data_IF_473812584544
#
_entry.id   IF_473812584544
#
_cell.length_a   1.000
_cell.length_b   1.000
_cell.length_c   1.000
_cell.angle_alpha   90.00
_cell.angle_beta   90.00
_cell.angle_gamma   90.00
#
_symmetry.space_group_name_H-M   'P 1'
#
loop_
_entity.id
_entity.type
_entity.pdbx_description
1 polymer ?
#
# COMPACT_ATOMS: atom_id res chain seq x y z
N UNK A 1 -36.39 11.56 16.10
CA UNK A 1 -35.36 10.76 15.15
C UNK A 1 -35.53 9.43 15.45
N UNK A 2 -35.55 8.45 14.60
CA UNK A 2 -35.68 6.71 14.78
C UNK A 2 -34.39 6.50 15.18
N UNK A 3 -34.84 5.65 15.87
CA UNK A 3 -33.73 4.02 16.57
C UNK A 3 -32.89 3.43 15.65
N UNK A 4 -31.81 3.74 14.96
CA UNK A 4 -31.01 2.69 14.28
C UNK A 4 -31.23 1.22 15.08
N UNK A 5 -31.49 0.44 14.11
CA UNK A 5 -31.98 -1.49 14.50
C UNK A 5 -31.49 -2.21 13.22
N UNK A 6 -31.57 -3.48 13.98
CA UNK A 6 -31.09 -4.59 12.50
C UNK A 6 -32.10 -4.44 11.52
N UNK A 7 -33.12 -3.69 11.51
CA UNK A 7 -34.07 -3.57 10.54
C UNK A 7 -33.94 -2.70 9.38
N UNK A 8 -33.22 -1.58 9.96
CA UNK A 8 -32.73 -0.01 9.34
C UNK A 8 -31.49 -0.50 8.93
N UNK A 9 -30.67 -0.81 9.68
CA UNK A 9 -29.31 -0.54 9.53
C UNK A 9 -29.05 -0.64 7.68
N UNK A 10 -29.76 -1.57 7.16
CA UNK A 10 -28.93 -1.67 5.92
C UNK A 10 -29.26 -0.05 4.77
N UNK A 11 -29.89 0.33 5.47
CA UNK A 11 -30.27 1.84 4.70
C UNK A 11 -29.00 2.47 4.37
N UNK A 12 -27.96 2.56 5.91
CA UNK A 12 -27.01 3.38 5.68
C UNK A 12 -25.90 3.02 4.83
N UNK A 13 -26.25 1.29 4.83
CA UNK A 13 -24.77 0.56 4.47
C UNK A 13 -24.27 1.55 2.94
N UNK A 14 -25.42 1.37 1.90
CA UNK A 14 -24.76 1.75 0.27
C UNK A 14 -23.38 3.15 0.82
N UNK A 15 -24.34 4.36 1.71
CA UNK A 15 -23.38 5.38 1.17
C UNK A 15 -22.35 5.00 2.37
N UNK A 16 -22.13 4.09 3.29
CA UNK A 16 -20.95 4.30 3.87
C UNK A 16 -19.64 3.03 2.60
N UNK A 17 -20.24 2.07 2.08
CA UNK A 17 -19.89 0.88 1.19
C UNK A 17 -19.45 2.11 0.20
N UNK A 18 -19.68 3.27 -0.84
CA UNK A 18 -19.48 4.08 -1.63
C UNK A 18 -18.18 4.88 -0.98
N UNK A 19 -18.50 5.44 -0.07
CA UNK A 19 -17.09 5.74 0.98
C UNK A 19 -16.14 5.10 0.79
N UNK A 20 -16.26 4.22 1.48
CA UNK A 20 -15.06 3.75 1.79
C UNK A 20 -14.52 2.63 0.63
N UNK A 21 -14.93 2.27 -0.74
CA UNK A 21 -14.46 2.15 -1.98
C UNK A 21 -13.89 3.22 -2.52
N UNK A 22 -14.52 4.61 -2.47
CA UNK A 22 -13.30 5.36 -3.10
C UNK A 22 -12.34 5.78 -2.36
N UNK A 23 -11.59 5.55 -1.04
CA UNK A 23 -11.04 5.83 0.02
C UNK A 23 -9.91 4.83 -0.61
N UNK A 24 -10.47 3.76 -0.52
CA UNK A 24 -9.68 2.48 -1.08
C UNK A 24 -9.12 3.00 -2.52
N UNK A 25 -9.82 3.28 -3.48
CA UNK A 25 -9.28 3.28 -4.66
C UNK A 25 -8.52 4.41 -5.07
N UNK A 26 -8.74 5.45 -4.04
CA UNK A 26 -7.89 6.77 -4.21
C UNK A 26 -6.35 6.22 -3.54
N UNK A 27 -6.36 5.78 -2.36
CA UNK A 27 -5.14 5.23 -1.60
C UNK A 27 -4.14 4.00 -2.25
N UNK A 28 -4.91 3.03 -3.20
CA UNK A 28 -4.31 2.38 -3.48
C UNK A 28 -4.32 2.17 -5.42
N UNK A 29 -4.68 2.55 -5.97
CA UNK A 29 -4.79 2.95 -7.68
C UNK A 29 -5.84 1.60 -8.05
N UNK A 30 -6.55 0.69 -7.17
CA UNK A 30 -7.50 -0.13 -7.52
C UNK A 30 -8.58 0.79 -8.37
N UNK A 31 -8.57 -0.17 -9.15
CA UNK A 31 -10.15 0.12 -9.95
C UNK A 31 -11.96 0.17 -8.68
N UNK A 32 -12.43 1.23 -8.59
CA UNK A 32 -13.46 1.38 -8.13
C UNK A 32 -14.83 0.64 -7.48
N UNK A 33 -14.84 -0.35 -9.10
CA UNK A 33 -15.32 -1.80 -8.58
C UNK A 33 -14.72 -2.81 -7.95
N UNK A 34 -13.24 -2.80 -8.06
CA UNK A 34 -12.65 -4.13 -7.11
C UNK A 34 -12.59 -3.41 -5.60
N UNK A 35 -12.23 -2.26 -5.63
CA UNK A 35 -12.36 -1.66 -4.04
C UNK A 35 -13.89 -1.65 -3.36
N UNK A 36 -14.75 -1.94 -4.31
CA UNK A 36 -16.28 -2.24 -3.93
C UNK A 36 -16.38 -3.35 -3.48
N UNK A 37 -15.98 -4.71 -4.41
CA UNK A 37 -15.98 -5.66 -4.23
C UNK A 37 -15.16 -6.38 -2.66
N UNK A 38 -14.00 -5.43 -2.60
CA UNK A 38 -13.22 -6.11 -1.64
C UNK A 38 -13.89 -5.68 -0.24
N UNK A 39 -14.59 -4.15 -0.35
CA UNK A 39 -14.87 -4.33 1.08
C UNK A 39 -15.98 -5.20 1.24
N UNK A 40 -16.83 -5.13 0.40
CA UNK A 40 -18.22 -6.35 0.77
C UNK A 40 -17.48 -7.41 1.01
N UNK A 41 -16.39 -8.04 0.47
CA UNK A 41 -15.75 -9.09 1.36
C UNK A 41 -14.50 -8.98 2.89
N UNK A 42 -14.71 -8.23 3.01
CA UNK A 42 -13.99 -8.19 4.26
C UNK A 42 -14.57 -7.82 5.77
N UNK A 43 -13.94 -8.47 6.89
CA UNK A 43 -14.63 -8.70 8.26
C UNK A 43 -15.11 -7.58 8.31
N UNK A 44 -14.50 -6.21 8.25
CA UNK A 44 -15.19 -4.99 8.43
C UNK A 44 -16.89 -4.79 8.07
N UNK A 45 -16.68 -5.33 6.79
CA UNK A 45 -18.24 -5.29 6.18
C UNK A 45 -19.40 -6.72 7.07
N UNK A 46 -19.01 -7.44 7.62
CA UNK A 46 -19.37 -8.45 8.17
C UNK A 46 -19.86 -7.65 9.36
N UNK A 47 -19.02 -6.94 10.07
CA UNK A 47 -19.78 -6.25 11.76
C UNK A 47 -20.16 -4.95 11.09
N UNK A 48 -20.34 -4.32 10.21
CA UNK A 48 -20.81 -3.10 9.97
C UNK A 48 -22.32 -4.03 9.42
N UNK A 49 -22.39 -4.79 8.98
CA UNK A 49 -23.93 -5.48 8.56
C UNK A 49 -24.90 -6.21 9.98
N UNK A 50 -24.19 -5.67 11.34
CA UNK A 50 -24.98 -6.13 12.61
C UNK A 50 -25.07 -5.10 13.38
N UNK A 51 -25.73 -4.42 13.57
CA UNK A 51 -26.10 -3.46 14.67
C UNK A 51 -25.36 -3.52 15.55
N UNK A 52 -25.43 -4.71 16.54
CA UNK A 52 -25.46 -4.99 17.98
C UNK A 52 -23.21 -4.48 18.14
N UNK A 53 -22.76 -4.49 16.72
CA UNK A 53 -21.23 -4.42 16.81
C UNK A 53 -20.75 -2.44 16.34
N UNK A 54 -21.99 -1.74 16.32
CA UNK A 54 -22.39 -0.20 16.49
C UNK A 54 -21.00 0.51 15.17
N UNK A 55 -20.35 -0.21 14.27
CA UNK A 55 -19.42 0.06 13.66
C UNK A 55 -20.05 1.07 12.91
N UNK A 56 -20.99 0.61 12.32
CA UNK A 56 -22.22 1.86 11.30
C UNK A 56 -22.17 3.58 11.64
N UNK A 57 -21.63 3.23 13.25
CA UNK A 57 -21.26 5.14 13.55
C UNK A 57 -20.22 5.60 13.16
N UNK A 58 -19.35 5.03 12.83
CA UNK A 58 -18.01 5.47 11.92
C UNK A 58 -18.27 6.18 10.57
N UNK A 59 -17.97 7.48 10.69
CA UNK A 59 -17.76 7.56 8.91
C UNK A 59 -17.24 6.64 8.27
N UNK A 60 -16.73 6.87 7.14
CA UNK A 60 -15.93 6.22 5.68
C UNK A 60 -14.84 6.06 5.97
N UNK A 61 -14.28 7.08 6.12
CA UNK A 61 -12.63 7.40 6.74
C UNK A 61 -12.25 6.65 7.99
N UNK A 62 -13.43 6.81 8.94
CA UNK A 62 -12.71 5.84 9.92
C UNK A 62 -13.11 4.23 10.21
N UNK A 63 -14.04 4.15 8.59
CA UNK A 63 -13.67 2.58 8.39
C UNK A 63 -12.72 2.24 7.78
N UNK A 64 -12.61 2.86 7.21
CA UNK A 64 -10.99 2.46 5.88
C UNK A 64 -10.17 2.55 6.83
N UNK A 65 -9.87 3.72 8.00
CA UNK A 65 -8.54 3.55 9.22
C UNK A 65 -8.38 2.07 9.60
N UNK A 66 -9.90 1.28 9.97
CA UNK A 66 -10.38 0.25 10.87
C UNK A 66 -9.42 -1.22 10.20
N UNK A 67 -10.01 -1.03 8.87
CA UNK A 67 -10.12 -2.20 7.84
C UNK A 67 -8.56 -2.41 6.95
N UNK A 68 -8.65 -0.80 6.50
CA UNK A 68 -7.77 -1.13 4.97
C UNK A 68 -6.61 0.01 5.53
N UNK A 69 -6.34 0.50 6.36
CA UNK A 69 -4.65 1.50 6.29
C UNK A 69 -3.53 0.55 6.47
N UNK A 70 -3.56 -0.87 7.05
CA UNK A 70 -2.81 -1.96 6.30
C UNK A 70 -2.22 -1.82 5.07
N UNK A 71 -3.39 -1.53 4.25
CA UNK A 71 -2.74 -1.44 2.70
C UNK A 71 -1.86 0.00 2.12
N UNK A 72 -2.11 1.30 2.94
CA UNK A 72 -1.12 2.01 3.08
C UNK A 72 0.13 2.31 3.35
N UNK A 73 1.30 0.64 3.11
CA UNK A 73 2.25 0.51 4.08
C UNK A 73 2.63 0.80 2.34
N UNK A 74 3.23 1.43 2.26
CA UNK A 74 4.78 2.13 1.46
C UNK A 74 4.30 3.34 0.49
N UNK A 75 5.41 4.19 0.88
CA UNK A 75 6.03 5.33 -0.19
C UNK A 75 6.81 5.87 1.08
N UNK A 76 6.91 5.59 2.60
CA UNK A 76 8.01 5.79 3.18
C UNK A 76 9.46 5.55 3.13
N UNK A 77 9.32 4.24 2.37
CA UNK A 77 10.83 3.58 1.76
C UNK A 77 10.92 3.00 0.46
N UNK A 78 9.67 3.97 -0.35
CA UNK A 78 9.72 3.45 -2.34
C UNK A 78 10.97 3.67 -2.78
N UNK A 79 11.31 2.76 -3.40
CA UNK A 79 13.22 3.29 -4.72
C UNK A 79 13.00 4.60 -4.36
N UNK A 80 11.83 5.57 -4.73
CA UNK A 80 12.71 6.93 -4.94
C UNK A 80 12.70 7.66 -3.65
N UNK A 81 12.73 6.95 -2.26
CA UNK A 81 12.79 7.61 -0.91
C UNK A 81 13.67 6.87 -0.33
N UNK A 82 14.45 5.50 -1.12
CA UNK A 82 15.16 5.10 -0.26
C UNK A 82 16.17 5.64 -0.05
N UNK A 83 17.07 5.07 1.26
CA UNK A 83 18.52 4.89 1.20
C UNK A 83 19.53 5.35 0.37
N UNK A 84 19.62 4.18 -0.34
CA UNK A 84 20.44 4.03 -2.02
C UNK A 84 19.56 4.51 -2.96
N UNK A 85 18.76 5.72 -3.16
CA UNK A 85 18.38 6.87 -4.06
C UNK A 85 19.72 7.61 -4.31
N UNK A 86 20.58 8.22 -3.21
CA UNK A 86 21.55 8.77 -3.08
C UNK A 86 22.80 8.40 -3.71
N UNK A 87 22.65 6.80 -3.71
CA UNK A 87 24.14 5.84 -4.09
C UNK A 87 23.32 5.31 -5.32
N UNK A 88 22.27 5.73 -6.14
CA UNK A 88 22.03 5.03 -7.29
C UNK A 88 22.96 4.59 -8.28
N UNK A 89 23.45 5.69 -8.93
CA UNK A 89 24.42 5.52 -9.91
C UNK A 89 25.55 5.01 -9.50
N UNK A 90 26.25 4.71 -8.79
CA UNK A 90 27.20 3.25 -7.97
C UNK A 90 26.09 2.19 -7.83
N UNK A 91 25.54 2.22 -7.69
CA UNK A 91 24.54 0.77 -6.91
C UNK A 91 24.44 0.08 -8.71
N UNK A 92 23.88 0.66 -9.72
CA UNK A 92 23.94 0.50 -10.69
C UNK A 92 24.97 0.16 -11.70
N UNK A 93 25.78 0.96 -11.37
CA UNK A 93 27.10 0.63 -11.74
C UNK A 93 27.73 -0.85 -11.63
N UNK A 94 28.11 -0.80 -10.18
CA UNK A 94 28.04 -1.83 -9.26
C UNK A 94 27.35 -3.45 -9.98
N UNK A 95 26.02 -3.03 -9.95
CA UNK A 95 25.07 -4.13 -10.60
C UNK A 95 25.67 -4.60 -12.10
N UNK A 96 25.57 -3.53 -12.92
CA UNK A 96 25.68 -3.96 -14.04
C UNK A 96 27.15 -4.17 -15.08
N UNK A 97 28.17 -3.63 -14.47
CA UNK A 97 29.51 -3.20 -15.15
C UNK A 97 30.26 -4.13 -14.32
N UNK A 98 30.33 -4.40 -13.09
CA UNK A 98 31.50 -4.85 -11.79
C UNK A 98 30.30 -6.77 -11.46
N UNK A 99 29.49 -6.15 -12.18
CA UNK A 99 28.34 -8.01 -11.74
C UNK A 99 28.38 -8.14 -10.61
N UNK A 100 28.95 -6.99 -9.23
CA UNK A 100 28.33 -7.12 -8.04
C UNK A 100 27.01 -8.15 -7.56
N UNK A 101 27.31 -8.98 -6.97
CA UNK A 101 25.83 -9.71 -6.32
C UNK A 101 25.10 -7.98 -5.10
N UNK A 102 24.07 -8.93 -4.99
CA UNK A 102 23.50 -7.77 -3.92
C UNK A 102 23.67 -8.05 -3.06
N UNK A 103 24.26 -8.92 -2.46
CA UNK A 103 24.90 -8.94 -0.81
C UNK A 103 26.55 -8.37 -0.78
N UNK A 104 26.94 -8.37 -2.06
CA UNK A 104 27.97 -7.68 -2.40
C UNK A 104 28.02 -6.22 -2.27
N UNK A 105 27.24 -5.78 -2.84
CA UNK A 105 26.76 -3.77 -2.73
C UNK A 105 25.88 -3.59 -1.25
N UNK A 106 25.50 -4.74 -0.73
CA UNK A 106 24.54 -4.58 0.63
C UNK A 106 26.20 -4.26 1.50
N UNK A 107 27.28 -5.16 1.45
CA UNK A 107 28.11 -5.23 2.53
C UNK A 107 28.79 -3.82 1.75
N UNK A 108 29.29 -3.53 0.48
CA UNK A 108 30.03 -2.38 0.44
C UNK A 108 28.91 -0.91 1.30
N UNK A 109 27.73 -0.82 1.00
CA UNK A 109 26.98 0.26 1.56
C UNK A 109 27.09 -0.15 3.23
N UNK A 110 26.94 -1.15 3.59
CA UNK A 110 27.32 -0.81 5.50
C UNK A 110 28.94 0.05 5.29
N UNK A 111 29.88 -0.57 4.89
CA UNK A 111 31.16 0.28 5.20
C UNK A 111 30.88 1.46 4.81
N UNK A 112 29.82 2.18 4.23
CA UNK A 112 29.82 3.47 4.00
C UNK A 112 28.72 4.06 4.93
N UNK A 113 28.11 3.35 5.72
CA UNK A 113 27.50 3.43 7.02
C UNK A 113 25.61 3.45 6.58
N UNK A 114 25.50 2.22 5.31
CA UNK A 114 24.34 2.79 4.89
C UNK A 114 23.52 1.02 5.28
N UNK A 115 23.43 1.59 6.16
CA UNK A 115 22.22 -0.07 6.47
C UNK A 115 21.40 -0.57 5.64
N UNK A 116 21.42 -1.49 4.69
CA UNK A 116 20.11 -2.16 3.70
C UNK A 116 20.51 -3.59 3.42
N UNK A 117 19.45 -4.46 3.22
CA UNK A 117 19.70 -5.87 3.53
C UNK A 117 20.18 -6.56 1.53
N UNK A 118 20.54 -7.27 1.50
CA UNK A 118 20.68 -7.48 -0.23
C UNK A 118 19.39 -7.75 -0.92
N UNK A 119 18.30 -7.94 -0.14
CA UNK A 119 16.69 -8.17 -0.90
C UNK A 119 16.31 -6.58 -0.94
N UNK A 120 16.81 -6.15 -0.40
CA UNK A 120 16.49 -4.56 -0.64
C UNK A 120 17.13 -3.77 -1.79
N UNK A 121 18.60 -4.19 -1.81
CA UNK A 121 19.34 -3.75 -3.17
C UNK A 121 19.17 -4.46 -4.41
N UNK A 122 18.51 -5.55 -3.88
CA UNK A 122 17.87 -6.25 -5.47
C UNK A 122 16.23 -5.41 -5.92
N UNK A 123 15.35 -5.57 -5.15
CA UNK A 123 14.22 -4.53 -5.37
C UNK A 123 14.52 -3.70 -5.95
N UNK A 124 15.62 -2.71 -5.53
CA UNK A 124 15.88 -1.09 -5.71
C UNK A 124 16.62 -0.93 -7.44
N UNK A 125 17.48 -1.82 -7.65
CA UNK A 125 17.83 -2.09 -8.92
C UNK A 125 16.58 -2.74 -9.66
N UNK A 126 15.95 -3.94 -9.90
CA UNK A 126 14.96 -4.31 -10.62
C UNK A 126 13.72 -3.05 -10.64
N UNK A 127 13.67 -2.37 -9.62
CA UNK A 127 12.47 -1.21 -10.32
C UNK A 127 13.08 -0.66 -11.03
N UNK A 128 14.18 0.09 -10.40
CA UNK A 128 15.09 1.01 -11.73
C UNK A 128 15.56 0.64 -12.96
N UNK A 129 15.92 -0.59 -13.67
CA UNK A 129 15.51 -1.18 -14.74
C UNK A 129 14.11 -0.88 -15.68
N UNK A 130 13.52 -1.42 -14.69
CA UNK A 130 12.03 -1.54 -14.64
C UNK A 130 11.15 -0.58 -15.19
N UNK A 131 12.08 0.80 -15.21
CA UNK A 131 11.57 2.51 -15.01
C UNK A 131 12.11 2.83 -16.19
N UNK A 132 13.82 2.23 -16.41
CA UNK A 132 14.55 2.91 -17.23
C UNK A 132 13.98 2.45 -18.51
N UNK A 133 13.59 1.24 -19.00
CA UNK A 133 12.65 0.16 -20.07
C UNK A 133 11.64 1.30 -20.68
N UNK A 134 10.68 1.77 -19.50
CA UNK A 134 9.85 2.60 -19.91
C UNK A 134 9.70 3.52 -19.92
N UNK A 135 10.88 4.26 -20.56
CA UNK A 135 10.96 5.80 -21.14
C UNK A 135 11.47 5.91 -22.79
N UNK A 136 11.87 4.72 -22.97
CA UNK A 136 12.19 4.46 -23.95
C UNK A 136 11.00 4.16 -25.17
N UNK A 137 9.89 3.62 -24.48
CA UNK A 137 8.58 3.60 -25.46
C UNK A 137 7.86 4.75 -25.46
#
# INVERSE_FOLDING_TARGET
MQEINQQNLRLLIPGKAAGVAGLISKNTGMPLKEALLLFYRSSLYKQLEREETKVWHYSPAQLYELGFRRFSRHKRNGPGHSKLAAHEKWILKAWNEQHMSARAIAEELHKQGIETSPSNVWKFVKVRRKNESRKID
#
